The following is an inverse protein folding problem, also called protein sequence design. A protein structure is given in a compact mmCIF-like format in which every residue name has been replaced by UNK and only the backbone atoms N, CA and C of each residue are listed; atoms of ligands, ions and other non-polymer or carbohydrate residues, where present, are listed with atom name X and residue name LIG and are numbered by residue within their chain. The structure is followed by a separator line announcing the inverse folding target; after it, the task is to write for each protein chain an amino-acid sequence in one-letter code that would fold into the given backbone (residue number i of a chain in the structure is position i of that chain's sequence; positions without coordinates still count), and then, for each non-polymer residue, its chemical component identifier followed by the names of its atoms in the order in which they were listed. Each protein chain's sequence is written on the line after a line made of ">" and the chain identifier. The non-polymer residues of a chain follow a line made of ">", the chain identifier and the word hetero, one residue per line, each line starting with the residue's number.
data_IF_227226455334
#
_entry.id   IF_227226455334
#
_cell.length_a   1.000
_cell.length_b   1.000
_cell.length_c   1.000
_cell.angle_alpha   90.00
_cell.angle_beta   90.00
_cell.angle_gamma   90.00
#
_symmetry.space_group_name_H-M   'P 1'
#
loop_
_entity.id
_entity.type
_entity.pdbx_description
1 polymer ?
#
# COMPACT_ATOMS: atom_id res chain seq x y z
N UNK A 1 12.67 1.37 5.73
CA UNK A 1 12.54 -0.09 6.69
C UNK A 1 11.01 -0.02 6.79
N UNK A 2 10.61 -1.04 6.53
CA UNK A 2 8.93 -1.14 7.11
C UNK A 2 8.88 -2.56 8.07
N UNK A 3 8.06 -2.46 9.18
CA UNK A 3 8.21 -3.64 10.24
C UNK A 3 6.65 -4.49 9.96
N UNK A 4 6.62 -5.40 10.03
CA UNK A 4 5.55 -6.26 9.90
C UNK A 4 5.45 -6.97 11.53
N UNK A 5 4.35 -7.43 12.23
CA UNK A 5 4.11 -8.23 13.21
C UNK A 5 2.46 -7.89 13.79
N UNK A 6 2.25 -8.67 14.40
CA UNK A 6 0.85 -9.06 14.69
C UNK A 6 0.36 -7.70 15.89
N UNK A 7 1.39 -6.77 16.36
CA UNK A 7 0.32 -5.80 17.26
C UNK A 7 0.90 -4.63 16.33
N UNK A 8 -0.33 -3.94 16.10
CA UNK A 8 0.25 -2.47 15.48
C UNK A 8 1.10 -1.57 16.60
N UNK A 9 0.32 -1.53 18.01
CA UNK A 9 0.74 -0.73 19.03
C UNK A 9 2.39 -1.06 19.02
N UNK A 10 2.72 -2.24 19.18
CA UNK A 10 3.49 -2.53 19.33
C UNK A 10 4.93 -1.86 18.18
N UNK A 11 4.42 -2.44 16.86
CA UNK A 11 4.88 -1.32 15.85
C UNK A 11 5.45 0.15 15.72
N UNK A 12 4.34 1.19 15.81
CA UNK A 12 4.42 1.85 16.65
C UNK A 12 4.90 2.77 17.14
N UNK A 13 4.93 1.70 18.20
CA UNK A 13 6.17 2.06 19.61
C UNK A 13 7.52 1.90 19.47
N UNK A 14 8.26 0.46 18.40
CA UNK A 14 8.84 0.42 18.08
C UNK A 14 9.90 1.27 17.28
N UNK A 15 8.97 1.94 15.80
CA UNK A 15 9.40 2.93 14.92
C UNK A 15 9.69 4.11 15.69
N UNK A 16 8.80 4.44 16.65
CA UNK A 16 9.14 5.46 17.40
C UNK A 16 10.26 5.64 18.05
N UNK A 17 10.86 4.55 18.85
CA UNK A 17 11.65 4.72 19.95
C UNK A 17 13.13 4.41 18.53
N UNK A 18 12.97 4.18 17.39
CA UNK A 18 14.37 3.65 16.81
C UNK A 18 14.40 4.99 15.70
N UNK A 19 13.19 5.77 15.72
CA UNK A 19 13.31 7.08 15.01
C UNK A 19 13.03 8.52 15.80
N UNK A 20 12.82 8.42 17.17
CA UNK A 20 13.04 8.84 18.19
C UNK A 20 14.65 10.05 18.28
N UNK A 21 14.03 11.37 18.12
CA UNK A 21 15.09 12.42 18.55
C UNK A 21 15.85 12.32 19.37
N UNK A 22 16.48 13.03 20.18
CA UNK A 22 17.33 12.79 21.64
C UNK A 22 16.48 13.49 22.56
N UNK A 23 15.44 13.67 22.48
CA UNK A 23 14.05 13.51 23.17
C UNK A 23 13.41 12.89 23.46
N UNK A 24 13.45 11.49 22.78
CA UNK A 24 12.39 10.72 22.79
C UNK A 24 11.87 10.14 22.38
N UNK A 25 11.47 11.46 21.78
CA UNK A 25 10.13 11.75 20.77
C UNK A 25 10.58 11.27 19.55
N UNK A 26 9.33 10.77 18.45
CA UNK A 26 9.34 11.47 17.06
C UNK A 26 8.41 12.04 16.49
N UNK A 27 9.03 13.22 16.53
CA UNK A 27 8.48 14.47 16.18
C UNK A 27 8.30 14.80 14.75
N UNK A 28 7.69 15.24 14.03
CA UNK A 28 7.49 15.69 12.40
C UNK A 28 7.11 17.25 12.52
N UNK A 29 8.02 17.67 11.10
CA UNK A 29 7.14 19.03 11.39
C UNK A 29 6.27 19.10 9.49
N UNK A 30 4.99 19.63 10.36
CA UNK A 30 4.08 20.10 9.23
C UNK A 30 3.72 21.03 9.31
N UNK A 31 4.72 21.81 8.12
CA UNK A 31 5.22 23.28 7.63
C UNK A 31 6.02 23.77 9.09
N UNK A 32 5.80 24.55 9.73
CA UNK A 32 6.44 25.06 10.53
C UNK A 32 6.27 24.60 11.93
N UNK A 33 5.21 23.72 12.03
CA UNK A 33 4.29 23.23 13.38
C UNK A 33 5.20 22.04 13.36
N UNK A 34 6.11 21.97 14.58
CA UNK A 34 6.60 20.48 14.99
C UNK A 34 5.44 20.14 16.07
N UNK A 35 5.18 18.86 15.13
CA UNK A 35 4.22 17.57 15.86
C UNK A 35 4.76 16.27 16.43
N UNK A 36 4.07 16.23 18.09
CA UNK A 36 4.59 14.69 18.08
C UNK A 36 3.63 13.37 17.76
N UNK A 37 4.29 12.42 16.52
CA UNK A 37 3.41 11.66 15.65
C UNK A 37 2.81 10.77 16.85
N UNK A 38 3.06 10.50 17.89
CA UNK A 38 2.61 9.15 18.67
C UNK A 38 1.58 9.97 19.34
N UNK A 39 1.53 11.37 19.94
CA UNK A 39 0.28 11.87 21.04
C UNK A 39 -0.46 12.69 19.72
N UNK A 40 -0.36 13.41 18.67
CA UNK A 40 -0.91 14.12 17.76
C UNK A 40 -1.58 13.37 16.66
N UNK A 41 -0.68 12.69 15.97
CA UNK A 41 -1.22 12.05 14.21
C UNK A 41 -1.74 10.31 14.61
N UNK A 42 -1.00 9.85 15.54
CA UNK A 42 -1.60 8.48 16.15
C UNK A 42 -1.62 8.03 17.26
N UNK A 43 -2.03 8.42 17.62
CA UNK A 43 -2.58 8.39 19.27
C UNK A 43 -2.97 6.91 19.89
N UNK A 44 -2.35 6.44 21.04
CA UNK A 44 -2.87 5.39 21.52
C UNK A 44 -4.20 5.01 21.75
N UNK A 45 -5.05 4.89 21.26
CA UNK A 45 -6.34 4.48 21.19
C UNK A 45 -6.75 3.64 22.24
N UNK A 46 -7.51 3.75 23.20
CA UNK A 46 -7.97 2.77 24.62
C UNK A 46 -8.48 1.31 23.58
N UNK A 47 -7.85 0.45 23.21
CA UNK A 47 -8.17 -0.49 22.27
C UNK A 47 -8.71 -0.93 21.10
N UNK A 48 -9.00 0.62 20.19
CA UNK A 48 -9.03 0.66 18.70
C UNK A 48 -7.98 1.32 18.03
N UNK A 49 -7.95 1.31 16.62
CA UNK A 49 -6.75 1.67 15.87
C UNK A 49 -7.36 3.56 15.73
N UNK A 50 -6.00 4.47 15.77
CA UNK A 50 -6.34 5.72 15.53
C UNK A 50 -6.40 6.32 14.17
N UNK A 51 -5.90 5.57 13.27
CA UNK A 51 -5.29 5.93 12.12
C UNK A 51 -5.66 5.17 10.79
N UNK A 52 -6.26 5.35 9.89
CA UNK A 52 -6.45 4.75 8.59
C UNK A 52 -5.21 4.67 7.18
N UNK A 53 -3.88 5.28 7.94
CA UNK A 53 -3.44 5.92 7.22
C UNK A 53 -2.04 5.23 7.16
N UNK A 54 -1.42 4.86 5.90
CA UNK A 54 0.24 4.35 6.02
C UNK A 54 1.04 5.49 6.53
N UNK A 55 1.62 5.59 7.34
CA UNK A 55 2.42 7.21 7.07
C UNK A 55 4.11 6.68 6.81
N UNK A 56 4.59 7.55 6.03
CA UNK A 56 5.87 8.03 5.86
C UNK A 56 6.82 8.83 6.20
N UNK A 57 7.81 8.64 7.05
CA UNK A 57 8.90 9.17 7.76
C UNK A 57 10.12 9.98 6.91
N UNK A 58 10.23 10.87 6.25
CA UNK A 58 11.79 11.49 5.46
C UNK A 58 12.41 12.36 6.17
N UNK A 59 13.78 12.36 5.74
CA UNK A 59 14.32 13.60 6.37
C UNK A 59 14.36 14.71 5.02
N UNK A 60 13.96 14.43 4.03
CA UNK A 60 13.89 14.93 3.01
C UNK A 60 12.15 16.22 2.88
N UNK A 61 12.00 17.15 3.64
CA UNK A 61 10.71 17.91 3.10
C UNK A 61 10.12 17.71 1.66
N UNK A 62 9.02 17.10 1.31
CA UNK A 62 8.17 16.89 0.19
C UNK A 62 7.79 18.04 -0.05
N UNK A 63 8.10 18.77 -1.55
CA UNK A 63 7.24 19.51 -1.97
C UNK A 63 5.74 19.51 -1.57
N UNK A 64 4.83 21.16 -1.04
CA UNK A 64 3.66 20.39 -0.78
C UNK A 64 2.95 22.28 -0.80
N UNK A 65 1.85 21.80 -1.36
CA UNK A 65 1.20 23.61 -1.26
C UNK A 65 1.12 24.39 -0.03
N UNK A 66 1.43 25.61 0.23
CA UNK A 66 1.20 26.42 1.22
C UNK A 66 -0.05 26.17 1.99
N UNK A 67 -0.36 25.85 3.20
CA UNK A 67 -1.06 25.30 4.01
C UNK A 67 -1.79 23.91 4.03
N UNK A 68 -0.66 23.19 3.43
CA UNK A 68 -1.04 21.70 3.72
C UNK A 68 0.09 21.26 3.23
N UNK A 69 1.15 20.88 4.54
CA UNK A 69 1.77 20.37 4.69
C UNK A 69 2.24 18.87 4.61
N UNK A 70 1.06 18.25 4.86
CA UNK A 70 1.03 16.49 4.71
C UNK A 70 0.51 16.29 3.16
N UNK A 71 1.88 15.90 2.29
CA UNK A 71 1.28 15.69 0.93
C UNK A 71 0.42 13.91 0.98
N UNK A 72 -0.29 13.45 0.27
CA UNK A 72 -1.47 12.39 0.49
C UNK A 72 -0.95 11.74 -0.56
N UNK A 73 -1.03 10.70 -1.09
CA UNK A 73 -0.72 9.58 -2.33
C UNK A 73 -1.61 8.79 -1.83
N UNK A 74 -2.40 8.50 -3.00
CA UNK A 74 -3.66 7.67 -3.45
C UNK A 74 -2.75 6.28 -3.92
N UNK A 75 -3.56 5.41 -3.54
CA UNK A 75 -3.26 4.07 -4.24
C UNK A 75 -3.29 4.32 -5.51
N UNK A 76 -2.62 3.81 -6.57
CA UNK A 76 -2.91 3.75 -7.74
C UNK A 76 -3.83 2.36 -8.38
N UNK A 77 -4.36 2.41 -9.28
CA UNK A 77 -4.93 1.22 -9.82
C UNK A 77 -4.22 -0.17 -9.58
N UNK A 78 -3.14 -0.04 -10.22
CA UNK A 78 -1.84 -0.67 -10.13
C UNK A 78 -1.45 -1.31 -9.14
N UNK A 79 -1.42 -0.09 -7.41
CA UNK A 79 -1.71 -1.18 -6.01
C UNK A 79 -2.84 -1.49 -6.03
N UNK A 80 -3.97 -1.47 -6.20
CA UNK A 80 -4.88 -1.81 -5.74
C UNK A 80 -4.64 -3.37 -6.40
N UNK A 81 -4.59 -3.78 -7.64
CA UNK A 81 -3.97 -5.28 -8.16
C UNK A 81 -3.59 -5.88 -7.25
N UNK A 82 -2.73 -5.45 -6.77
CA UNK A 82 -1.16 -5.79 -6.15
C UNK A 82 -2.25 -6.03 -4.59
N UNK A 83 -2.57 -5.37 -4.49
CA UNK A 83 -3.39 -5.51 -2.75
C UNK A 83 -4.59 -6.40 -3.38
N UNK A 84 -5.13 -6.85 -4.26
CA UNK A 84 -5.93 -8.15 -4.56
C UNK A 84 -5.82 -9.55 -4.02
N UNK A 85 -4.54 -9.43 -5.39
CA UNK A 85 -3.71 -10.27 -5.49
C UNK A 85 -2.90 -11.01 -4.29
N UNK A 86 -2.15 -10.08 -3.67
CA UNK A 86 -2.04 -10.28 -2.53
C UNK A 86 -3.06 -11.51 -1.23
N UNK A 87 -3.82 -10.32 -0.99
CA UNK A 87 -5.24 -10.67 -0.39
C UNK A 87 -5.68 -12.48 -1.01
N UNK A 88 -5.45 -12.25 -2.30
CA UNK A 88 -6.31 -13.77 -3.20
C UNK A 88 -4.96 -14.80 -2.74
N UNK A 89 -3.52 -14.55 -2.57
CA UNK A 89 -3.34 -15.36 -2.23
C UNK A 89 -2.37 -16.33 -0.67
N UNK A 90 -2.38 -15.09 -0.17
CA UNK A 90 -1.90 -15.22 1.28
C UNK A 90 -3.43 -14.98 2.47
N UNK A 91 -4.53 -14.33 2.38
CA UNK A 91 -5.02 -14.03 3.49
C UNK A 91 -6.57 -15.53 2.85
N UNK A 92 -6.81 -15.24 1.53
CA UNK A 92 -8.04 -16.49 1.27
C UNK A 92 -7.51 -17.99 1.44
N UNK A 93 -8.62 -18.58 2.25
CA UNK A 93 -8.68 -20.21 2.16
C UNK A 93 -9.55 -20.92 1.00
N UNK A 94 -8.25 -21.14 0.48
CA UNK A 94 -8.42 -21.64 -1.18
C UNK A 94 -9.13 -22.94 -0.61
N UNK A 95 -9.16 -23.51 0.21
CA UNK A 95 -9.87 -24.93 0.81
C UNK A 95 -11.51 -24.54 0.76
N UNK A 96 -12.17 -23.63 0.72
CA UNK A 96 -13.20 -23.24 0.80
C UNK A 96 -14.16 -22.99 -0.49
N UNK A 97 -12.91 -22.72 -1.58
CA UNK A 97 -13.69 -22.00 -2.85
C UNK A 97 -13.50 -23.18 -3.66
N UNK A 98 -14.95 -23.85 -3.81
CA UNK A 98 -15.58 -24.74 -4.91
C UNK A 98 -15.49 -23.89 -6.12
N UNK A 99 -14.64 -22.78 -6.73
CA UNK A 99 -14.29 -22.37 -7.74
C UNK A 99 -13.27 -22.70 -8.33
N UNK A 100 -13.55 -23.24 -9.62
CA UNK A 100 -12.48 -23.87 -10.45
C UNK A 100 -12.06 -22.79 -11.57
N UNK A 101 -10.54 -21.93 -11.32
CA UNK A 101 -10.10 -20.95 -12.91
C UNK A 101 -9.83 -22.24 -13.61
N UNK A 102 -10.34 -22.07 -15.08
CA UNK A 102 -9.58 -22.61 -15.76
C UNK A 102 -9.56 -21.36 -16.95
N UNK A 103 -8.46 -22.71 -17.48
CA UNK A 103 -8.25 -21.67 -19.14
C UNK A 103 -9.59 -20.89 -20.44
N UNK A 104 -9.91 -21.57 -20.34
CA UNK A 104 -11.53 -21.26 -20.93
C UNK A 104 -12.57 -20.00 -19.99
N UNK A 105 -12.49 -19.89 -19.10
CA UNK A 105 -13.25 -19.42 -18.74
C UNK A 105 -12.17 -18.11 -18.35
N UNK A 106 -11.25 -18.00 -18.10
CA UNK A 106 -10.09 -16.96 -18.13
C UNK A 106 -10.31 -15.96 -19.45
N UNK A 107 -10.17 -16.86 -20.65
CA UNK A 107 -10.60 -16.72 -21.79
C UNK A 107 -11.74 -16.11 -22.21
N UNK A 108 -12.80 -16.63 -21.97
CA UNK A 108 -14.33 -16.04 -21.99
C UNK A 108 -14.56 -14.38 -20.89
N UNK A 109 -13.94 -14.60 -20.05
CA UNK A 109 -13.78 -13.53 -19.34
C UNK A 109 -12.88 -11.91 -20.25
N UNK A 110 -11.82 -12.46 -20.67
CA UNK A 110 -10.92 -11.21 -21.24
C UNK A 110 -11.56 -11.13 -22.46
N UNK A 111 -12.01 -12.07 -23.39
CA UNK A 111 -12.73 -11.76 -24.69
C UNK A 111 -12.95 -10.50 -25.06
N UNK A 112 -14.76 -9.71 -24.18
CA UNK A 112 -14.92 -8.20 -23.98
C UNK A 112 -13.53 -7.16 -24.51
N UNK A 113 -12.51 -7.24 -23.13
CA UNK A 113 -11.34 -6.60 -23.87
C UNK A 113 -10.36 -6.39 -24.60
N UNK A 114 -10.30 -7.66 -25.74
CA UNK A 114 -9.07 -7.97 -26.17
C UNK A 114 -9.54 -7.10 -27.56
N UNK A 115 -11.33 -7.02 -27.90
CA UNK A 115 -11.79 -5.83 -28.94
C UNK A 115 -11.39 -4.19 -28.38
N UNK A 116 -11.45 -3.93 -27.35
CA UNK A 116 -11.17 -2.55 -26.98
C UNK A 116 -9.96 -1.91 -26.46
N UNK A 117 -8.48 -2.86 -26.59
CA UNK A 117 -7.13 -3.26 -26.50
C UNK A 117 -6.94 -2.29 -27.95
N UNK A 118 -7.30 -2.69 -28.90
CA UNK A 118 -7.43 -2.53 -30.60
C UNK A 118 -7.42 -1.00 -30.65
N UNK A 119 -8.36 -0.06 -29.83
CA UNK A 119 -9.41 1.22 -30.24
C UNK A 119 -8.69 2.15 -29.36
N UNK A 120 -8.43 2.08 -28.14
CA UNK A 120 -7.64 2.87 -27.21
C UNK A 120 -6.27 2.96 -26.74
N UNK A 121 -6.25 4.56 -27.14
CA UNK A 121 -5.01 5.51 -26.84
C UNK A 121 -4.84 6.20 -25.86
N UNK A 122 -6.19 5.78 -25.21
CA UNK A 122 -6.61 6.49 -23.37
C UNK A 122 -5.78 5.97 -22.36
N UNK A 123 -5.03 7.31 -21.80
CA UNK A 123 -3.99 6.75 -20.49
C UNK A 123 -5.39 6.49 -19.40
N UNK A 124 -5.97 4.69 -19.47
CA UNK A 124 -7.21 4.53 -18.42
C UNK A 124 -6.55 5.02 -16.86
N UNK A 125 -5.53 5.59 -16.80
CA UNK A 125 -4.94 5.48 -15.36
C UNK A 125 -3.92 4.39 -15.07
N UNK A 126 -3.54 2.99 -15.87
CA UNK A 126 -2.32 2.10 -16.16
C UNK A 126 -1.75 2.34 -17.35
N UNK A 127 -0.42 2.30 -17.37
CA UNK A 127 0.52 2.26 -18.31
C UNK A 127 0.79 0.97 -18.81
N UNK A 128 1.52 0.52 -19.64
CA UNK A 128 2.46 -0.53 -20.06
C UNK A 128 3.34 -0.53 -19.15
N UNK A 129 4.05 0.00 -18.36
CA UNK A 129 5.30 -0.22 -17.18
C UNK A 129 4.24 -0.77 -16.20
N UNK A 130 3.13 -0.11 -15.64
CA UNK A 130 2.52 -0.39 -14.26
C UNK A 130 2.13 -2.55 -14.17
N UNK A 131 1.48 -2.61 -15.35
CA UNK A 131 1.29 -3.88 -16.21
C UNK A 131 2.48 -4.69 -16.15
N UNK A 132 3.85 -4.40 -16.62
CA UNK A 132 5.20 -5.07 -16.23
C UNK A 132 5.48 -4.87 -15.02
N UNK A 133 5.13 -3.78 -13.96
CA UNK A 133 5.82 -4.10 -12.39
C UNK A 133 4.37 -5.17 -11.81
N UNK A 134 3.14 -5.24 -12.26
CA UNK A 134 2.47 -5.70 -11.66
C UNK A 134 2.91 -7.21 -11.76
N UNK A 135 3.26 -7.76 -13.23
CA UNK A 135 3.54 -8.94 -13.95
C UNK A 135 4.94 -9.72 -12.68
N UNK A 136 5.93 -8.08 -12.31
CA UNK A 136 6.93 -8.83 -11.79
C UNK A 136 7.04 -9.19 -10.60
N UNK A 137 6.08 -8.31 -10.03
CA UNK A 137 5.64 -8.58 -8.12
C UNK A 137 4.98 -9.71 -8.04
N UNK A 138 4.00 -10.40 -9.34
CA UNK A 138 3.50 -11.29 -8.85
C UNK A 138 4.52 -12.53 -8.80
N UNK A 139 5.43 -12.49 -10.42
CA UNK A 139 6.48 -13.53 -10.50
C UNK A 139 7.18 -13.99 -9.09
N UNK A 140 7.79 -12.49 -8.45
CA UNK A 140 8.51 -11.93 -7.29
C UNK A 140 8.16 -12.89 -6.21
N UNK A 141 6.64 -12.56 -6.01
CA UNK A 141 5.73 -13.01 -4.83
C UNK A 141 5.42 -14.62 -4.38
N UNK A 142 4.62 -14.68 -5.63
CA UNK A 142 4.36 -15.74 -5.91
C UNK A 142 4.64 -17.26 -6.56
N UNK A 143 5.69 -17.03 -7.21
CA UNK A 143 5.94 -18.23 -8.02
C UNK A 143 6.96 -18.88 -7.27
N UNK A 144 6.29 -20.31 -6.83
CA UNK A 144 6.97 -21.57 -6.36
C UNK A 144 8.52 -21.59 -7.14
N UNK A 145 9.33 -21.39 -6.49
CA UNK A 145 10.94 -22.25 -6.85
C UNK A 145 10.60 -23.70 -6.86
N UNK A 146 10.56 -24.15 -7.92
CA UNK A 146 10.23 -25.81 -8.19
C UNK A 146 12.10 -26.34 -8.03
#
# INVERSE_FOLDING_TARGET
>A
MAFFGISQAGKSYLISALAAGSNGSLEALYGERRVDFIKEVNPVGGGKEATGLVTRFTRQAPAAPAGYPVPLRLFSEIDLAKILANAWFNDFNHEQLSYQLDQSRVEERLRPFQQRAAQSQHDNGVSQEDVVALWDYLNASFKKVR
#
